data_IF_762559420203
#
_entry.id   IF_762559420203
#
_cell.length_a   1.000
_cell.length_b   1.000
_cell.length_c   1.000
_cell.angle_alpha   90.00
_cell.angle_beta   90.00
_cell.angle_gamma   90.00
#
_symmetry.space_group_name_H-M   'P 1'
#
loop_
_entity.id
_entity.type
_entity.pdbx_description
1 polymer ?
#
# COMPACT_ATOMS: atom_id res chain seq x y z
N UNK A 1 -33.95 -11.77 -4.39
CA UNK A 1 -33.06 -13.26 -4.25
C UNK A 1 -32.52 -13.67 -3.29
N UNK A 2 -32.65 -15.57 -2.64
CA UNK A 2 -32.43 -16.01 -1.90
C UNK A 2 -30.50 -16.18 -1.66
N UNK A 3 -29.74 -16.63 -1.29
CA UNK A 3 -28.27 -16.65 -0.90
C UNK A 3 -28.46 -17.67 -2.22
N UNK A 4 -29.19 -18.83 -2.20
CA UNK A 4 -28.85 -20.07 -2.48
C UNK A 4 -29.22 -19.35 -4.02
N UNK A 5 -29.94 -18.38 -4.67
CA UNK A 5 -30.11 -18.01 -6.07
C UNK A 5 -29.15 -17.49 -6.12
N UNK A 6 -28.51 -16.57 -5.21
CA UNK A 6 -27.38 -15.59 -5.88
C UNK A 6 -26.29 -16.71 -5.95
N UNK A 7 -25.98 -17.70 -4.99
CA UNK A 7 -24.92 -18.29 -5.35
C UNK A 7 -24.70 -19.69 -7.03
N UNK A 8 -26.02 -20.02 -7.34
CA UNK A 8 -26.41 -20.65 -8.40
C UNK A 8 -26.04 -19.92 -9.40
N UNK A 9 -26.49 -18.52 -9.80
CA UNK A 9 -25.77 -17.64 -10.31
C UNK A 9 -25.20 -16.85 -10.94
N UNK A 10 -24.00 -17.26 -9.81
CA UNK A 10 -22.79 -17.09 -9.65
C UNK A 10 -21.75 -17.82 -10.05
N UNK A 11 -22.12 -19.29 -10.03
CA UNK A 11 -21.88 -20.38 -10.44
C UNK A 11 -21.75 -20.46 -11.85
N UNK A 12 -22.99 -20.47 -12.32
CA UNK A 12 -23.47 -20.16 -13.57
C UNK A 12 -22.52 -19.26 -14.47
N UNK A 13 -22.60 -17.84 -14.14
CA UNK A 13 -21.58 -16.71 -15.01
C UNK A 13 -20.22 -17.42 -14.86
N UNK A 14 -19.79 -17.66 -13.17
CA UNK A 14 -18.29 -18.55 -13.70
C UNK A 14 -17.63 -19.18 -14.45
N UNK A 15 -18.81 -20.35 -14.61
CA UNK A 15 -18.62 -21.03 -15.84
C UNK A 15 -18.09 -20.81 -17.26
N UNK A 16 -19.37 -20.03 -17.59
CA UNK A 16 -19.07 -18.81 -18.71
C UNK A 16 -17.87 -18.18 -18.78
N UNK A 17 -17.39 -17.26 -17.72
CA UNK A 17 -16.47 -16.82 -17.53
C UNK A 17 -14.93 -17.53 -17.53
N UNK A 18 -14.49 -18.87 -17.20
CA UNK A 18 -13.74 -19.74 -17.16
C UNK A 18 -13.86 -20.23 -18.45
N UNK A 19 -14.76 -20.97 -19.01
CA UNK A 19 -14.75 -21.23 -20.59
C UNK A 19 -14.12 -20.11 -21.70
N UNK A 20 -14.34 -19.03 -21.45
CA UNK A 20 -14.00 -17.91 -22.36
C UNK A 20 -12.83 -17.29 -21.92
N UNK A 21 -11.76 -17.86 -20.91
CA UNK A 21 -10.73 -17.51 -20.76
C UNK A 21 -10.04 -19.02 -20.70
N UNK A 22 -10.28 -20.11 -20.51
CA UNK A 22 -9.50 -21.33 -20.97
C UNK A 22 -9.25 -20.77 -22.83
N UNK A 23 -10.17 -20.56 -23.25
CA UNK A 23 -10.58 -20.32 -25.21
C UNK A 23 -8.94 -19.54 -25.33
N UNK A 24 -9.11 -18.26 -24.59
CA UNK A 24 -8.42 -17.04 -24.90
C UNK A 24 -7.05 -17.18 -24.56
N UNK A 25 -6.77 -18.75 -23.56
CA UNK A 25 -5.63 -18.98 -23.26
C UNK A 25 -5.13 -19.88 -24.42
N UNK A 26 -5.43 -20.75 -24.87
CA UNK A 26 -5.75 -21.72 -25.54
C UNK A 26 -5.50 -21.40 -27.26
N UNK A 27 -6.10 -19.84 -27.33
CA UNK A 27 -5.98 -19.60 -28.74
C UNK A 27 -4.50 -18.73 -28.43
N UNK A 28 -4.06 -18.13 -27.67
CA UNK A 28 -2.89 -17.71 -27.04
C UNK A 28 -1.70 -18.49 -27.70
N UNK A 29 -1.93 -19.50 -27.23
CA UNK A 29 -0.54 -20.40 -26.99
C UNK A 29 -0.68 -21.20 -28.70
N UNK A 30 -1.97 -21.31 -28.80
CA UNK A 30 -2.03 -21.89 -30.73
C UNK A 30 -1.03 -20.66 -31.38
N UNK A 31 -1.14 -19.39 -31.80
CA UNK A 31 -0.26 -18.27 -31.72
C UNK A 31 0.81 -18.28 -31.32
N UNK A 32 1.54 -19.06 -30.22
CA UNK A 32 2.62 -18.89 -29.95
C UNK A 32 3.47 -20.31 -30.81
N UNK A 33 2.68 -21.26 -30.79
CA UNK A 33 3.10 -22.45 -31.44
C UNK A 33 3.63 -22.18 -32.78
N UNK A 34 2.48 -21.74 -33.60
CA UNK A 34 2.38 -20.94 -35.51
C UNK A 34 3.94 -20.01 -35.30
N UNK A 35 4.14 -19.18 -34.35
CA UNK A 35 4.95 -18.36 -34.47
C UNK A 35 6.14 -19.07 -34.17
N UNK A 36 6.43 -19.82 -33.92
CA UNK A 36 7.70 -20.38 -32.89
C UNK A 36 8.85 -20.32 -33.85
N UNK A 37 8.76 -20.69 -35.14
CA UNK A 37 9.75 -20.91 -36.57
C UNK A 37 10.04 -19.17 -37.24
N UNK A 38 9.32 -19.04 -36.78
CA UNK A 38 8.89 -17.77 -37.28
C UNK A 38 10.47 -16.52 -37.29
N UNK A 39 11.36 -16.53 -38.47
CA UNK A 39 12.29 -15.33 -38.12
C UNK A 39 12.58 -14.47 -39.13
N UNK A 40 13.04 -12.98 -38.80
CA UNK A 40 13.06 -12.09 -39.76
C UNK A 40 14.89 -12.00 -40.16
N UNK A 41 14.62 -10.97 -41.09
CA UNK A 41 16.45 -10.88 -41.19
C UNK A 41 16.84 -9.71 -40.73
N UNK A 42 16.34 -8.99 -39.98
CA UNK A 42 16.13 -7.36 -39.24
C UNK A 42 16.25 -8.40 -38.05
N UNK A 43 17.44 -7.53 -37.33
CA UNK A 43 17.31 -8.63 -35.55
C UNK A 43 16.78 -7.45 -34.90
N UNK A 44 16.22 -6.33 -35.03
CA UNK A 44 15.45 -5.42 -34.28
C UNK A 44 14.17 -6.52 -34.06
N UNK A 45 13.25 -6.44 -35.64
CA UNK A 45 12.14 -7.32 -35.59
C UNK A 45 12.34 -8.54 -34.67
N UNK A 46 12.88 -9.44 -35.07
CA UNK A 46 13.45 -10.63 -34.44
C UNK A 46 13.15 -10.78 -32.73
N UNK A 47 14.00 -9.56 -31.99
CA UNK A 47 14.13 -9.23 -30.55
C UNK A 47 12.61 -8.61 -30.33
N UNK A 48 11.72 -7.94 -31.13
CA UNK A 48 10.48 -7.62 -31.08
C UNK A 48 9.68 -8.59 -30.63
N UNK A 49 9.79 -9.48 -31.85
CA UNK A 49 8.92 -10.99 -32.08
C UNK A 49 9.09 -11.58 -30.58
N UNK A 50 10.46 -12.49 -30.49
CA UNK A 50 10.65 -13.04 -29.20
C UNK A 50 10.24 -12.09 -28.05
N UNK A 51 10.32 -11.18 -27.75
CA UNK A 51 9.58 -10.00 -26.45
C UNK A 51 8.05 -10.44 -26.23
N UNK A 52 7.20 -10.28 -27.87
CA UNK A 52 6.07 -10.31 -27.60
C UNK A 52 5.60 -12.04 -27.11
N UNK A 53 6.83 -12.79 -27.82
CA UNK A 53 6.40 -14.05 -27.78
C UNK A 53 6.29 -14.28 -26.14
N UNK A 54 7.53 -13.95 -25.27
CA UNK A 54 7.85 -13.81 -24.04
C UNK A 54 6.53 -13.22 -23.02
N UNK A 55 5.72 -12.10 -23.56
CA UNK A 55 5.03 -11.49 -23.00
C UNK A 55 3.40 -12.44 -23.05
N UNK A 56 2.88 -13.12 -24.14
CA UNK A 56 1.99 -13.76 -24.86
C UNK A 56 1.94 -15.25 -23.39
N UNK A 57 3.70 -15.33 -23.44
CA UNK A 57 3.72 -17.08 -22.62
C UNK A 57 3.47 -16.18 -21.31
N UNK A 58 3.99 -15.69 -20.70
CA UNK A 58 3.97 -14.90 -19.30
C UNK A 58 2.08 -14.57 -18.92
N UNK A 59 1.19 -13.66 -19.61
CA UNK A 59 0.18 -13.95 -19.38
C UNK A 59 -0.81 -15.41 -19.65
N UNK A 60 -0.16 -16.00 -20.70
CA UNK A 60 -0.87 -17.38 -20.63
C UNK A 60 -0.59 -17.83 -19.11
N UNK A 61 0.75 -18.10 -18.88
CA UNK A 61 0.79 -18.65 -17.21
C UNK A 61 0.03 -17.94 -16.08
N UNK A 62 -0.06 -17.20 -15.92
CA UNK A 62 -1.11 -15.76 -14.80
C UNK A 62 -2.42 -16.48 -15.40
N UNK A 63 -3.07 -16.28 -16.85
CA UNK A 63 -4.38 -16.88 -16.96
C UNK A 63 -5.03 -18.22 -16.38
N UNK A 64 -3.60 -18.98 -16.65
CA UNK A 64 -3.61 -20.37 -16.06
C UNK A 64 -3.88 -20.24 -14.09
N UNK A 65 -3.56 -19.17 -13.95
CA UNK A 65 -3.72 -19.49 -12.52
C UNK A 65 -5.05 -18.86 -12.10
N UNK A 66 -5.37 -17.84 -12.65
CA UNK A 66 -6.35 -17.00 -12.24
C UNK A 66 -7.62 -18.53 -12.69
N UNK A 67 -7.41 -18.67 -13.66
CA UNK A 67 -8.69 -19.84 -14.02
C UNK A 67 -8.68 -20.86 -12.88
N UNK A 68 -7.46 -21.41 -12.90
CA UNK A 68 -7.18 -22.62 -11.61
C UNK A 68 -7.91 -21.75 -10.04
N UNK A 69 -7.74 -20.60 -9.94
CA UNK A 69 -7.68 -20.03 -8.35
C UNK A 69 -10.05 -19.77 -8.38
N UNK A 70 -10.32 -19.48 -9.64
CA UNK A 70 -11.92 -19.41 -10.02
C UNK A 70 -12.53 -20.67 -9.82
N UNK A 71 -11.97 -21.52 -10.50
CA UNK A 71 -12.12 -23.40 -10.89
C UNK A 71 -12.75 -23.33 -9.12
N UNK A 72 -11.61 -23.63 -8.21
CA UNK A 72 -11.36 -24.23 -7.22
C UNK A 72 -12.68 -23.39 -5.90
N UNK A 73 -12.24 -21.87 -6.06
CA UNK A 73 -13.05 -20.85 -4.58
C UNK A 73 -14.30 -21.23 -5.40
N UNK A 74 -14.95 -20.93 -6.49
CA UNK A 74 -16.46 -20.41 -6.90
C UNK A 74 -17.20 -22.14 -7.45
N UNK A 75 -16.60 -22.50 -8.13
CA UNK A 75 -16.99 -24.11 -8.50
C UNK A 75 -16.70 -25.49 -7.51
N UNK A 76 -15.57 -25.34 -7.08
CA UNK A 76 -15.85 -26.26 -5.64
C UNK A 76 -15.62 -25.99 -3.87
N UNK A 77 -15.80 -24.31 -3.77
CA UNK A 77 -16.18 -23.75 -2.92
C UNK A 77 -14.92 -23.64 -1.84
N UNK A 78 -14.02 -23.91 -2.13
CA UNK A 78 -12.36 -24.01 -1.62
C UNK A 78 -11.96 -22.79 -1.42
N UNK A 79 -11.62 -22.99 -0.19
CA UNK A 79 -10.72 -21.43 0.67
C UNK A 79 -9.56 -21.55 -0.22
N UNK A 80 -9.49 -19.89 -1.18
CA UNK A 80 -8.12 -20.04 -1.68
C UNK A 80 -7.53 -18.66 -0.62
N UNK A 81 -5.91 -18.90 -0.46
CA UNK A 81 -5.22 -17.52 0.74
C UNK A 81 -5.32 -16.10 -0.35
N UNK A 82 -5.28 -15.20 0.37
CA UNK A 82 -5.24 -13.98 -0.46
C UNK A 82 -4.23 -13.16 -1.01
N UNK A 83 -2.71 -13.92 -0.59
CA UNK A 83 -1.81 -13.89 -1.53
C UNK A 83 -1.66 -14.65 -2.53
N UNK A 84 -1.79 -15.96 -2.86
CA UNK A 84 -2.57 -16.63 -3.80
C UNK A 84 -3.51 -16.40 -5.15
N UNK A 85 -4.44 -14.75 -4.68
CA UNK A 85 -5.19 -14.20 -5.74
C UNK A 85 -4.56 -13.55 -6.31
N UNK A 86 -4.48 -13.06 -7.72
CA UNK A 86 -4.49 -12.03 -8.85
C UNK A 86 -5.38 -11.43 -9.00
N UNK A 87 -4.64 -10.34 -8.67
CA UNK A 87 -6.19 -9.35 -8.82
C UNK A 87 -6.20 -8.36 -10.24
N UNK A 88 -5.19 -8.33 -10.95
CA UNK A 88 -4.75 -7.67 -12.21
C UNK A 88 -3.55 -8.70 -12.86
N UNK A 89 -4.06 -9.24 -13.71
CA UNK A 89 -2.78 -9.87 -14.78
C UNK A 89 -2.11 -9.02 -15.51
N UNK A 90 -2.09 -7.59 -15.13
CA UNK A 90 -1.51 -6.88 -15.64
C UNK A 90 -0.55 -6.11 -14.45
N UNK A 91 -0.63 -6.36 -13.65
CA UNK A 91 -0.18 -5.43 -12.26
C UNK A 91 -0.37 -6.69 -10.91
N UNK A 92 0.28 -7.99 -11.33
CA UNK A 92 -0.06 -9.26 -10.09
C UNK A 92 0.46 -9.30 -9.07
N UNK A 93 1.05 -8.12 -8.45
CA UNK A 93 1.36 -7.74 -7.37
C UNK A 93 0.37 -6.41 -6.69
N UNK A 94 -0.66 -6.01 -7.62
CA UNK A 94 -1.44 -5.94 -6.53
C UNK A 94 -1.94 -6.35 -5.27
N UNK A 95 -2.27 -5.76 -4.35
CA UNK A 95 -2.98 -5.96 -2.76
C UNK A 95 -4.43 -5.66 -2.90
N UNK A 96 -4.96 -6.43 -2.61
CA UNK A 96 -6.17 -6.71 -1.63
C UNK A 96 -6.78 -5.49 -0.19
N UNK A 97 -7.07 -4.42 -0.69
CA UNK A 97 -6.66 -3.37 1.19
C UNK A 97 -8.20 -3.45 1.69
N UNK A 98 -8.50 -4.22 2.52
CA UNK A 98 -9.65 -3.93 3.20
C UNK A 98 -9.48 -2.47 4.36
N UNK A 99 -10.67 -2.09 3.58
CA UNK A 99 -10.89 -0.72 4.76
C UNK A 99 -11.95 -0.95 5.07
N UNK A 100 -11.90 -0.47 6.53
CA UNK A 100 -12.98 -0.74 7.48
C UNK A 100 -13.86 0.68 7.35
N UNK A 101 -14.10 1.05 6.19
CA UNK A 101 -14.94 1.89 5.51
C UNK A 101 -16.41 1.34 5.42
N UNK A 102 -17.64 1.74 5.75
CA UNK A 102 -18.92 1.59 5.18
C UNK A 102 -19.26 1.04 3.45
N UNK A 103 -18.98 2.41 2.89
CA UNK A 103 -18.76 2.55 1.21
C UNK A 103 -18.04 2.33 0.90
N UNK A 104 -16.33 1.85 0.89
CA UNK A 104 -15.30 1.49 -0.44
C UNK A 104 -15.22 0.16 1.33
N UNK A 105 -15.58 -0.85 1.28
CA UNK A 105 -14.87 -1.84 2.22
C UNK A 105 -14.04 -2.28 1.47
N UNK A 106 -13.54 -2.40 0.32
CA UNK A 106 -12.20 -2.95 -0.12
C UNK A 106 -11.71 -2.08 -1.62
N UNK A 107 -10.32 -1.99 -1.16
CA UNK A 107 -9.67 -1.36 -2.66
C UNK A 107 -8.56 -2.39 -2.82
N UNK A 108 -8.23 -1.84 -4.03
CA UNK A 108 -6.84 -2.34 -5.10
C UNK A 108 -5.60 -1.78 -4.99
N UNK A 109 -4.57 -2.04 -4.61
CA UNK A 109 -3.49 -1.13 -4.55
C UNK A 109 -2.28 -2.02 -3.64
N UNK A 110 -1.38 -0.77 -3.21
CA UNK A 110 -0.33 -1.16 -1.77
C UNK A 110 -1.13 -0.09 -1.03
N UNK A 111 -0.64 -1.02 -0.08
CA UNK A 111 -0.48 0.01 1.33
C UNK A 111 0.92 0.27 1.57
N UNK A 112 0.83 2.21 1.95
CA UNK A 112 1.72 2.94 2.20
C UNK A 112 2.31 2.94 3.63
N UNK A 113 3.12 2.78 4.24
CA UNK A 113 3.61 2.94 5.41
C UNK A 113 4.07 4.38 5.51
N UNK A 114 4.20 5.63 6.80
CA UNK A 114 4.69 7.10 6.40
C UNK A 114 4.88 7.56 7.59
N UNK A 115 6.08 8.08 7.71
CA UNK A 115 6.49 8.78 9.27
C UNK A 115 6.67 10.05 9.29
N UNK A 116 6.11 11.11 9.87
CA UNK A 116 6.33 12.47 9.88
C UNK A 116 6.88 12.80 10.54
N UNK A 117 8.33 13.94 10.49
CA UNK A 117 8.74 14.43 11.72
C UNK A 117 7.92 16.08 12.06
N UNK A 118 8.28 17.09 12.96
CA UNK A 118 7.72 17.99 13.46
C UNK A 118 7.48 19.31 12.52
N UNK A 119 8.33 19.40 11.41
CA UNK A 119 8.68 20.16 10.42
C UNK A 119 8.07 19.68 9.46
N UNK A 120 7.48 18.24 9.23
CA UNK A 120 6.36 17.95 8.14
C UNK A 120 7.30 17.23 7.01
N UNK A 121 8.46 17.21 7.40
CA UNK A 121 9.22 16.47 6.61
C UNK A 121 8.56 14.96 6.90
N UNK A 122 8.70 14.35 5.62
CA UNK A 122 8.62 12.51 5.82
C UNK A 122 9.92 11.80 6.17
N UNK A 123 9.88 11.33 7.42
CA UNK A 123 11.31 10.73 7.32
C UNK A 123 11.63 9.36 7.54
N UNK A 124 10.41 8.40 6.91
CA UNK A 124 9.94 7.08 6.53
C UNK A 124 9.31 6.48 5.64
N UNK A 125 9.08 6.18 4.57
CA UNK A 125 8.36 5.84 3.58
C UNK A 125 8.72 4.35 3.50
N UNK A 126 7.46 3.10 3.13
CA UNK A 126 7.41 1.85 3.14
C UNK A 126 6.62 1.46 2.12
N UNK A 127 6.12 0.74 0.84
CA UNK A 127 5.72 0.40 0.47
C UNK A 127 5.37 -1.12 0.91
N UNK A 128 4.21 -1.24 1.50
CA UNK A 128 3.96 -2.62 1.86
C UNK A 128 3.51 -3.88 1.09
N UNK A 129 3.98 -5.32 1.06
CA UNK A 129 3.55 -6.66 1.01
C UNK A 129 2.07 -7.06 1.75
N UNK A 130 1.19 -6.65 0.52
CA UNK A 130 -0.58 -7.30 1.25
C UNK A 130 -0.79 -6.21 2.18
N UNK A 131 -1.87 -6.09 3.15
CA UNK A 131 -2.29 -5.21 4.36
C UNK A 131 -2.34 -6.02 5.38
N UNK A 132 -0.84 -5.92 5.67
CA UNK A 132 -0.91 -6.23 7.13
C UNK A 132 -1.27 -5.26 8.27
N UNK A 133 -1.35 -5.69 9.79
CA UNK A 133 -2.26 -4.71 10.56
C UNK A 133 -1.35 -3.73 10.54
N UNK A 134 -1.86 -2.46 10.93
CA UNK A 134 -1.30 -1.18 11.04
C UNK A 134 0.08 -1.54 12.22
N UNK A 135 -0.79 -2.45 13.53
CA UNK A 135 0.26 -2.48 14.85
C UNK A 135 1.28 -2.80 14.90
N UNK A 136 1.74 -3.98 13.40
CA UNK A 136 3.14 -4.52 13.42
C UNK A 136 4.03 -3.31 13.28
N UNK A 137 3.96 -2.29 12.73
CA UNK A 137 4.78 -1.30 12.02
C UNK A 137 5.39 -0.61 13.56
N UNK A 138 5.36 -0.28 14.55
CA UNK A 138 5.53 0.72 15.44
C UNK A 138 7.09 0.03 16.04
N UNK A 139 7.38 -1.42 16.11
CA UNK A 139 8.73 -1.24 16.90
C UNK A 139 9.57 -0.63 15.86
N UNK A 140 9.35 -1.32 14.17
CA UNK A 140 9.98 -0.56 13.27
C UNK A 140 10.65 0.62 12.96
N UNK A 141 9.38 1.63 13.02
CA UNK A 141 9.26 2.85 13.16
C UNK A 141 10.23 3.22 14.23
N UNK A 142 10.34 3.15 15.34
CA UNK A 142 11.08 3.53 16.43
C UNK A 142 12.04 3.33 16.08
N UNK A 143 12.79 2.11 15.86
CA UNK A 143 14.26 1.72 15.42
C UNK A 143 14.39 2.47 13.82
N UNK A 144 14.19 2.36 12.54
CA UNK A 144 14.00 3.17 12.03
C UNK A 144 14.76 4.71 12.28
N UNK A 145 13.74 5.50 13.08
CA UNK A 145 13.61 7.03 13.55
C UNK A 145 15.14 6.65 15.01
N UNK A 146 15.39 5.91 15.56
CA UNK A 146 16.76 6.04 16.12
C UNK A 146 17.84 5.82 15.65
N UNK A 147 17.85 4.94 14.16
CA UNK A 147 19.01 4.95 13.24
C UNK A 147 19.28 6.34 13.11
N UNK A 148 18.26 7.14 12.25
CA UNK A 148 18.09 8.24 11.38
C UNK A 148 18.43 9.46 12.36
N UNK A 149 18.14 9.49 13.58
CA UNK A 149 18.69 10.69 14.80
C UNK A 149 19.31 10.48 15.65
N UNK A 150 19.35 9.44 16.24
CA UNK A 150 20.64 8.64 17.27
C UNK A 150 19.62 8.58 18.59
N UNK A 151 18.46 8.90 18.78
CA UNK A 151 17.63 8.74 19.64
C UNK A 151 16.22 8.57 19.63
N UNK A 152 15.41 8.21 20.45
CA UNK A 152 14.11 8.30 20.48
C UNK A 152 13.15 9.10 20.06
N UNK A 153 11.82 9.27 19.78
CA UNK A 153 10.97 10.40 19.30
C UNK A 153 10.43 10.60 21.01
N UNK A 154 10.70 12.28 21.07
CA UNK A 154 10.19 12.82 21.94
C UNK A 154 8.58 12.59 22.37
N UNK A 155 7.90 12.37 21.07
CA UNK A 155 6.69 12.54 21.06
C UNK A 155 6.22 11.76 19.69
N UNK A 156 5.76 10.36 19.83
CA UNK A 156 5.48 9.26 19.10
C UNK A 156 3.63 9.62 18.82
N UNK A 157 3.15 9.98 18.10
CA UNK A 157 1.08 9.69 17.78
C UNK A 157 1.28 8.96 16.89
N UNK A 158 0.00 8.19 17.30
CA UNK A 158 -0.54 7.07 15.65
C UNK A 158 -2.05 7.31 16.21
N UNK A 159 -2.68 6.70 14.83
CA UNK A 159 -3.96 6.28 15.02
C UNK A 159 -4.23 4.99 15.44
N UNK A 160 -5.62 4.98 16.14
CA UNK A 160 -6.08 3.45 16.98
C UNK A 160 -5.58 2.15 16.47
N UNK A 161 -5.56 2.26 15.05
CA UNK A 161 -4.70 0.98 14.15
C UNK A 161 -3.69 0.56 14.19
N UNK A 162 -2.58 1.43 15.06
CA UNK A 162 -1.63 1.25 15.62
C UNK A 162 -1.28 0.64 17.15
N UNK A 163 -2.49 0.10 17.74
CA UNK A 163 -2.90 0.50 19.45
C UNK A 163 -2.83 -0.91 19.85
N UNK A 164 -1.42 -1.29 20.53
CA UNK A 164 -1.74 -2.60 20.99
C UNK A 164 -0.77 -2.29 22.33
N UNK A 165 -0.71 -3.56 23.81
CA UNK A 165 -0.05 -3.06 24.64
C UNK A 165 1.43 -3.61 24.78
N UNK A 166 1.50 -4.69 23.34
CA UNK A 166 3.36 -4.58 23.32
C UNK A 166 3.92 -3.21 22.29
N UNK A 167 2.96 -2.76 21.89
CA UNK A 167 3.09 -0.93 21.41
C UNK A 167 3.85 0.30 22.13
N UNK A 168 2.61 0.06 23.22
CA UNK A 168 2.96 1.13 24.40
C UNK A 168 3.91 0.83 24.89
N UNK A 169 4.29 -0.15 25.29
CA UNK A 169 5.35 -1.40 26.02
C UNK A 169 6.91 -0.65 25.38
N UNK A 170 6.52 -0.87 23.76
CA UNK A 170 7.92 -1.10 23.27
C UNK A 170 7.93 0.55 22.60
N UNK A 171 6.93 1.28 22.81
CA UNK A 171 7.54 2.84 22.91
C UNK A 171 8.42 3.51 24.26
N UNK A 172 7.46 3.00 25.08
CA UNK A 172 8.08 3.26 26.59
C UNK A 172 9.57 2.83 26.78
N UNK A 173 10.03 1.41 26.44
CA UNK A 173 11.29 0.76 26.60
C UNK A 173 12.07 1.75 25.00
N UNK A 174 11.51 2.04 24.46
CA UNK A 174 12.60 3.02 23.36
C UNK A 174 12.78 4.01 23.98
N UNK A 175 12.12 4.66 25.04
CA UNK A 175 12.59 6.00 25.62
C UNK A 175 11.61 7.34 25.18
N UNK A 176 10.26 6.81 24.38
CA UNK A 176 9.53 7.81 23.91
C UNK A 176 8.55 8.24 25.47
N UNK A 177 8.54 10.27 25.45
CA UNK A 177 8.50 10.61 26.58
C UNK A 177 7.11 10.84 26.75
N UNK A 178 6.11 10.44 25.41
CA UNK A 178 4.90 10.94 25.12
C UNK A 178 4.43 9.75 24.47
N UNK A 179 3.26 8.74 24.58
CA UNK A 179 2.51 8.16 23.56
C UNK A 179 1.58 8.71 23.69
N UNK A 180 1.01 9.00 22.24
CA UNK A 180 -0.23 9.47 21.56
C UNK A 180 -0.76 7.96 20.92
N UNK A 181 -0.94 7.13 21.09
CA UNK A 181 -1.25 5.97 20.35
C UNK A 181 -3.19 5.87 20.93
N UNK A 182 -4.16 6.16 20.57
CA UNK A 182 -5.53 6.13 21.38
C UNK A 182 -5.93 4.40 21.32
N UNK A 183 -6.35 4.05 22.41
CA UNK A 183 -6.62 2.40 23.01
C UNK A 183 -7.89 2.22 21.55
N UNK A 184 -7.76 0.97 21.33
CA UNK A 184 -8.59 0.64 20.05
C UNK A 184 -9.23 -0.68 20.88
N UNK A 185 -10.66 -0.97 20.75
CA UNK A 185 -11.52 -2.12 21.08
C UNK A 185 -11.23 -1.61 22.94
N UNK A 186 -12.23 -2.89 23.81
CA UNK A 186 -12.32 -2.71 25.09
C UNK A 186 -12.63 -1.64 25.84
N UNK A 187 -12.84 -1.57 27.17
CA UNK A 187 -13.19 -1.32 27.90
C UNK A 187 -12.17 -0.35 28.08
N UNK A 188 -11.50 1.16 28.31
CA UNK A 188 -10.67 1.79 28.89
C UNK A 188 -10.48 1.85 30.24
N UNK A 189 -9.30 1.69 31.37
CA UNK A 189 -9.39 1.61 32.54
C UNK A 189 -9.63 3.40 32.96
N UNK A 190 -9.68 3.46 34.04
CA UNK A 190 -10.07 5.35 34.13
C UNK A 190 -8.65 5.99 34.03
N UNK A 191 -7.16 5.45 34.38
CA UNK A 191 -6.42 6.13 33.93
C UNK A 191 -5.90 5.83 32.70
N UNK A 192 -6.32 5.17 32.06
CA UNK A 192 -6.23 5.38 30.46
C UNK A 192 -6.78 6.81 29.72
N UNK A 193 -8.67 6.64 30.42
CA UNK A 193 -9.12 7.64 29.93
C UNK A 193 -8.82 8.78 30.22
N UNK A 194 -8.49 9.20 31.39
CA UNK A 194 -8.17 10.02 31.85
C UNK A 194 -6.50 11.06 31.52
N UNK A 195 -5.97 10.21 30.64
CA UNK A 195 -4.73 10.19 30.13
C UNK A 195 -5.35 10.51 28.25
N UNK A 196 -6.12 10.08 28.07
CA UNK A 196 -6.19 10.42 26.70
C UNK A 196 -6.97 11.92 26.42
N UNK A 197 -7.87 12.28 27.76
CA UNK A 197 -8.75 13.29 28.28
C UNK A 197 -7.53 14.14 28.34
N UNK A 198 -6.28 14.03 28.73
CA UNK A 198 -5.47 15.15 29.06
C UNK A 198 -4.64 15.99 28.07
N UNK A 199 -4.18 17.12 28.50
CA UNK A 199 -3.76 18.05 27.45
C UNK A 199 -2.86 18.03 26.63
N UNK A 200 -1.53 17.08 27.11
CA UNK A 200 -0.36 16.19 26.59
C UNK A 200 -0.90 15.36 25.03
N UNK A 201 -1.89 14.70 25.82
CA UNK A 201 -2.49 13.39 24.81
C UNK A 201 -3.39 14.43 23.51
N UNK A 202 -4.01 15.16 23.58
CA UNK A 202 -4.67 16.08 22.80
C UNK A 202 -3.79 16.86 22.10
N UNK A 203 -2.79 17.32 22.29
CA UNK A 203 -1.75 18.11 21.70
C UNK A 203 -1.13 16.92 20.76
N UNK A 204 -0.57 15.92 21.32
CA UNK A 204 -0.05 15.34 20.60
C UNK A 204 -0.95 14.49 19.33
N UNK A 205 -2.10 14.13 19.71
CA UNK A 205 -3.28 14.12 18.87
C UNK A 205 -3.67 15.21 17.47
N UNK A 206 -3.22 16.00 18.15
CA UNK A 206 -3.17 17.50 16.65
C UNK A 206 -1.86 17.50 16.16
N UNK A 207 -0.89 17.37 16.65
CA UNK A 207 0.27 16.91 15.77
C UNK A 207 0.20 15.90 15.19
N UNK A 208 -0.24 15.04 15.31
CA UNK A 208 -0.74 13.79 15.02
C UNK A 208 -1.52 13.94 13.31
N UNK A 209 -2.55 14.56 13.53
CA UNK A 209 -3.83 14.81 12.60
C UNK A 209 -2.66 15.67 10.91
N UNK A 210 -1.61 16.67 11.31
CA UNK A 210 -0.95 17.07 10.60
C UNK A 210 -0.34 15.93 9.53
N UNK A 211 -0.44 15.08 9.78
CA UNK A 211 0.37 13.84 8.49
C UNK A 211 -1.02 13.45 7.71
N UNK A 212 -2.24 13.73 8.17
CA UNK A 212 -3.27 13.59 7.37
C UNK A 212 -3.43 14.49 6.07
N UNK A 213 -3.11 15.67 6.73
CA UNK A 213 -2.86 16.93 5.62
C UNK A 213 -1.95 16.90 4.56
N UNK A 214 -0.97 15.92 5.10
CA UNK A 214 0.42 15.96 4.37
C UNK A 214 0.22 14.70 3.52
N UNK A 215 -0.25 13.66 3.99
CA UNK A 215 -1.06 12.54 2.91
C UNK A 215 -2.11 13.23 1.90
N UNK A 216 -2.69 13.82 1.90
CA UNK A 216 -3.56 15.13 1.03
C UNK A 216 -2.74 15.61 -0.34
N UNK A 217 -1.22 16.52 0.96
CA UNK A 217 -0.51 17.01 -0.20
C UNK A 217 0.43 15.74 -1.37
N UNK A 218 0.53 14.75 -0.18
CA UNK A 218 1.35 13.51 -1.60
C UNK A 218 0.48 13.44 -2.80
N UNK A 219 -0.88 12.89 -2.27
CA UNK A 219 -1.77 12.47 -3.03
C UNK A 219 -2.19 13.22 -4.50
N UNK A 220 -2.46 14.54 -3.50
CA UNK A 220 -3.30 15.64 -5.16
C UNK A 220 -1.96 16.55 -5.49
N UNK A 221 -0.88 16.81 -4.96
CA UNK A 221 0.17 17.76 -5.47
C UNK A 221 0.99 17.12 -5.59
N UNK A 222 1.74 15.92 -4.99
CA UNK A 222 3.22 15.33 -5.60
C UNK A 222 2.55 13.87 -6.99
N UNK A 223 1.58 13.49 -6.83
CA UNK A 223 1.35 12.25 -7.88
C UNK A 223 1.06 11.09 -7.32
N UNK A 224 1.21 10.98 -6.07
CA UNK A 224 0.95 9.73 -5.21
C UNK A 224 -0.55 9.02 -5.20
N UNK A 225 -1.43 10.11 -6.27
CA UNK A 225 -2.71 9.11 -6.60
C UNK A 225 -3.06 8.24 -7.20
N UNK A 226 -2.02 8.34 -8.06
CA UNK A 226 -2.16 6.96 -9.25
C UNK A 226 -0.66 7.07 -10.05
N UNK A 227 0.04 6.01 -9.98
CA UNK A 227 1.41 5.42 -10.42
C UNK A 227 0.27 5.16 -12.27
N UNK A 228 1.49 5.17 -13.31
CA UNK A 228 1.32 5.07 -14.67
C UNK A 228 2.22 4.56 -15.10
N UNK A 229 4.04 4.30 -14.01
CA UNK A 229 4.53 3.39 -14.31
C UNK A 229 4.18 1.91 -14.13
N UNK A 230 4.06 1.29 -14.85
CA UNK A 230 3.47 -0.58 -14.48
C UNK A 230 5.07 -0.97 -13.30
N UNK A 231 4.71 -2.15 -12.81
CA UNK A 231 5.22 -2.84 -12.19
C UNK A 231 6.06 -1.95 -10.59
N UNK A 232 6.15 -3.20 -10.07
CA UNK A 232 5.95 -3.11 -8.42
C UNK A 232 7.40 -1.66 -8.06
N UNK A 233 8.65 -2.52 -9.01
CA UNK A 233 9.61 -1.54 -8.17
C UNK A 233 9.46 -0.05 -8.74
N UNK A 234 9.07 0.13 -9.48
CA UNK A 234 8.34 1.81 -10.35
C UNK A 234 7.59 2.10 -9.51
N UNK A 235 6.68 1.49 -9.23
CA UNK A 235 5.62 1.51 -8.08
C UNK A 235 6.29 2.28 -6.92
N UNK A 236 7.06 1.47 -6.31
CA UNK A 236 7.75 1.76 -5.53
C UNK A 236 8.47 3.28 -5.47
N UNK A 237 9.65 3.24 -6.89
CA UNK A 237 10.35 4.28 -6.75
C UNK A 237 9.00 5.98 -7.39
N UNK A 238 8.10 5.59 -7.67
CA UNK A 238 7.04 6.55 -7.81
C UNK A 238 6.43 7.02 -6.55
N UNK A 239 6.41 5.98 -5.45
CA UNK A 239 5.99 7.02 -3.95
C UNK A 239 6.91 7.81 -3.24
N UNK A 240 8.25 7.07 -3.77
CA UNK A 240 9.51 8.04 -2.88
C UNK A 240 9.79 8.82 -3.81
N UNK A 241 9.40 9.06 -4.99
CA UNK A 241 9.62 10.50 -5.86
C UNK A 241 8.49 11.26 -4.93
N UNK A 242 7.48 11.25 -4.91
CA UNK A 242 6.25 12.10 -4.00
C UNK A 242 6.63 12.80 -2.68
N UNK A 243 7.20 11.33 -2.05
CA UNK A 243 8.10 11.64 -0.85
C UNK A 243 8.92 13.17 -0.40
N UNK A 244 9.87 12.64 -1.94
CA UNK A 244 11.07 13.48 -1.96
C UNK A 244 10.64 14.75 -2.49
N UNK A 245 9.89 14.96 -3.08
CA UNK A 245 9.49 15.98 -3.70
C UNK A 245 8.31 16.51 -2.91
N UNK A 246 7.83 16.46 -1.79
CA UNK A 246 7.46 16.92 -0.67
C UNK A 246 7.96 17.48 0.15
N UNK A 247 9.23 16.95 0.48
CA UNK A 247 10.74 17.38 1.34
C UNK A 247 10.87 18.65 1.16
N UNK A 248 11.32 18.84 -0.22
CA UNK A 248 12.06 19.59 -1.38
C UNK A 248 11.70 20.77 -0.96
N UNK A 249 9.93 20.44 -1.55
CA UNK A 249 8.58 21.38 -0.90
C UNK A 249 8.92 22.00 0.23
N UNK A 250 8.87 21.53 1.15
CA UNK A 250 9.03 21.84 2.69
C UNK A 250 10.08 22.58 3.45
N UNK A 251 11.33 22.37 3.16
CA UNK A 251 12.59 22.73 3.18
C UNK A 251 12.68 23.72 2.09
N UNK A 252 12.25 24.08 1.15
CA UNK A 252 12.08 25.12 0.22
C UNK A 252 11.47 26.34 1.21
N UNK A 253 9.78 25.99 1.58
CA UNK A 253 9.15 26.37 2.44
C UNK A 253 10.07 26.94 3.91
N UNK A 254 10.61 26.56 4.50
CA UNK A 254 11.12 26.60 5.91
C UNK A 254 12.81 27.85 5.79
N UNK A 255 13.38 27.78 4.14
CA UNK A 255 14.32 28.19 4.07
C UNK A 255 13.87 29.75 3.35
N UNK A 256 12.65 30.07 2.74
CA UNK A 256 12.12 31.22 2.57
C UNK A 256 11.69 31.75 3.74
N UNK A 257 10.68 31.30 4.53
CA UNK A 257 10.18 31.79 5.92
C UNK A 257 11.30 32.55 6.89
N UNK A 258 12.84 31.83 6.70
CA UNK A 258 13.40 32.48 7.46
C UNK A 258 14.23 33.93 6.96
N UNK A 259 14.15 33.92 5.63
CA UNK A 259 14.83 34.83 4.22
C UNK A 259 14.09 36.24 4.48
N UNK A 260 13.08 36.50 5.38
CA UNK A 260 12.43 37.84 5.40
C UNK A 260 12.94 38.30 6.99
N UNK A 261 13.56 37.52 7.77
CA UNK A 261 13.82 38.16 8.94
C UNK A 261 15.48 38.39 9.31
N UNK A 262 16.70 38.63 8.13
CA UNK A 262 17.97 38.71 7.88
C UNK A 262 18.09 40.45 7.13
N UNK A 263 16.69 40.71 6.53
CA UNK A 263 16.96 42.00 5.94
C UNK A 263 16.45 43.37 6.93
N UNK A 264 15.91 42.83 7.98
CA UNK A 264 15.13 43.74 8.70
C UNK A 264 16.59 44.16 9.91
N UNK A 265 17.66 43.79 10.35
CA UNK A 265 18.96 43.74 11.02
C UNK A 265 19.86 44.60 10.62
N UNK A 266 19.66 45.53 9.00
CA UNK A 266 21.17 46.39 8.98
C UNK A 266 20.65 47.43 8.74
#
# INVERSE_FOLDING_TARGET
MTTRQRHDRQTHTYRVLIDIAEEVVGNARAGLEMTRTMRRKDMFADMAIEELRRQIEHFCGLGDRVIDKARRRVLFGEQVATDEKIYSIFEPHTDLIKRCKVRTPVEFGHKAFLAEGAQGLITQYEVLKGNPPDEVHVASSLQRHRQAFGHAPQLYGSDRGFFSEQNLASCKHAGVKVVCNPQRGGKRTRRREAYEKSAVFKNGQRFRAGIEGRISVLFRGRGMKRCLAEGRDRFELWVGAAVLANNFMRIAAMLMARSPRRQKAA
#
